data_IF_044051050626
#
_entry.id   IF_044051050626
#
_cell.length_a   1.000
_cell.length_b   1.000
_cell.length_c   1.000
_cell.angle_alpha   90.00
_cell.angle_beta   90.00
_cell.angle_gamma   90.00
#
_symmetry.space_group_name_H-M   'P 1'
#
loop_
_entity.id
_entity.type
_entity.pdbx_description
1 polymer ?
#
# COMPACT_ATOMS: atom_id res chain seq x y z
N UNK A 1 0.78 -26.63 -7.21
CA UNK A 1 0.36 -25.71 -7.06
C UNK A 1 0.03 -24.75 -8.33
N UNK A 2 -1.29 -23.92 -8.49
CA UNK A 2 -0.90 -23.12 -9.34
C UNK A 2 -0.23 -21.82 -9.22
N UNK A 3 0.16 -20.92 -10.21
CA UNK A 3 0.96 -19.55 -9.75
C UNK A 3 -0.09 -18.48 -9.40
N UNK A 4 -0.17 -17.77 -8.92
CA UNK A 4 -0.87 -16.29 -9.01
C UNK A 4 0.15 -14.97 -9.16
N UNK A 5 -0.17 -14.29 -10.00
CA UNK A 5 -0.23 -13.03 -10.49
C UNK A 5 -0.61 -11.31 -9.40
N UNK A 6 0.01 -10.60 -9.06
CA UNK A 6 -0.80 -9.29 -8.53
C UNK A 6 0.19 -8.68 -8.88
N UNK A 7 -0.71 -7.45 -9.46
CA UNK A 7 -0.22 -6.22 -9.71
C UNK A 7 -1.04 -4.92 -9.61
N UNK A 8 -0.09 -4.82 -8.42
CA UNK A 8 -0.30 -3.16 -7.68
C UNK A 8 -0.45 -1.70 -8.87
N UNK A 9 -1.14 -0.82 -9.35
CA UNK A 9 -0.68 0.22 -10.03
C UNK A 9 -1.02 1.07 -9.02
N UNK A 10 -0.24 1.41 -8.30
CA UNK A 10 -0.33 3.13 -7.91
C UNK A 10 0.11 4.28 -8.78
N UNK A 11 0.35 5.72 -8.22
CA UNK A 11 0.74 6.67 -9.02
C UNK A 11 2.04 6.79 -9.31
N UNK A 12 2.78 6.42 -8.48
CA UNK A 12 4.50 6.92 -8.81
C UNK A 12 5.22 5.32 -8.96
N UNK A 13 4.80 3.96 -9.33
CA UNK A 13 4.99 2.85 -9.13
C UNK A 13 4.34 1.84 -9.41
N UNK A 14 4.30 1.17 -10.12
CA UNK A 14 3.25 -0.32 -10.15
C UNK A 14 4.36 -1.58 -9.82
N UNK A 15 3.80 -2.41 -8.48
CA UNK A 15 4.23 -3.19 -8.38
C UNK A 15 3.97 -5.00 -8.67
N UNK A 16 4.52 -5.62 -9.68
CA UNK A 16 4.50 -7.04 -9.99
C UNK A 16 4.64 -7.75 -8.98
N UNK A 17 4.02 -9.26 -8.64
CA UNK A 17 4.38 -10.05 -8.03
C UNK A 17 4.31 -11.61 -8.20
N UNK A 18 5.04 -12.45 -7.62
CA UNK A 18 4.14 -14.19 -7.96
C UNK A 18 4.46 -14.67 -7.03
N UNK A 19 3.37 -15.49 -7.22
CA UNK A 19 3.46 -16.27 -5.66
C UNK A 19 2.69 -17.42 -6.31
N UNK A 20 3.25 -18.42 -5.01
CA UNK A 20 3.08 -19.85 -4.91
C UNK A 20 2.46 -20.23 -3.39
N UNK A 21 0.79 -20.37 -3.66
CA UNK A 21 -0.09 -20.13 -2.34
C UNK A 21 0.37 -19.06 -1.57
N UNK A 22 0.58 -18.94 -0.65
CA UNK A 22 1.14 -17.50 0.34
C UNK A 22 2.75 -17.02 0.18
N UNK A 23 3.28 -18.06 -0.43
CA UNK A 23 4.95 -17.68 -0.56
C UNK A 23 4.95 -16.43 -1.33
N UNK A 24 5.55 -15.49 -1.81
CA UNK A 24 6.37 -14.64 -2.31
C UNK A 24 7.30 -15.72 -3.31
N UNK A 25 7.66 -15.87 -4.53
CA UNK A 25 8.24 -16.19 -5.71
C UNK A 25 9.55 -15.06 -6.11
N UNK A 26 8.71 -14.32 -6.38
CA UNK A 26 9.23 -13.05 -7.60
C UNK A 26 8.67 -11.74 -7.57
N UNK A 27 9.38 -10.55 -7.27
CA UNK A 27 8.65 -9.44 -7.45
C UNK A 27 9.75 -8.56 -8.95
N UNK A 28 9.02 -7.56 -8.45
CA UNK A 28 9.38 -6.28 -9.59
C UNK A 28 8.55 -4.87 -9.92
N UNK A 29 9.48 -4.17 -9.32
CA UNK A 29 8.79 -2.56 -8.96
C UNK A 29 9.30 -1.67 -10.42
N UNK A 30 8.34 -1.46 -11.31
CA UNK A 30 8.63 -0.27 -12.14
C UNK A 30 7.93 0.97 -12.27
N UNK A 31 8.23 1.97 -12.73
CA UNK A 31 7.66 3.56 -12.87
C UNK A 31 6.27 3.30 -13.75
N UNK A 32 6.42 2.53 -15.05
CA UNK A 32 5.00 1.90 -15.73
C UNK A 32 5.50 0.73 -16.31
N UNK A 33 4.28 0.23 -15.45
CA UNK A 33 4.19 -1.53 -16.39
C UNK A 33 3.69 -1.65 -17.75
N UNK A 34 4.99 -2.78 -18.71
CA UNK A 34 4.21 -3.19 -20.18
C UNK A 34 4.53 -4.24 -20.28
N UNK A 35 3.91 -4.42 -21.58
CA UNK A 35 3.99 -6.40 -21.53
C UNK A 35 5.16 -7.07 -21.88
N UNK A 36 6.44 -5.68 -22.00
CA UNK A 36 7.62 -6.69 -21.83
C UNK A 36 8.03 -6.39 -21.04
N UNK A 37 7.83 -5.80 -19.88
CA UNK A 37 7.86 -6.13 -18.38
C UNK A 37 7.35 -7.52 -18.19
N UNK A 38 6.01 -7.53 -17.97
CA UNK A 38 5.46 -8.74 -17.52
C UNK A 38 5.98 -9.85 -18.32
N UNK A 39 6.12 -9.91 -19.75
CA UNK A 39 7.37 -11.10 -20.28
C UNK A 39 7.91 -11.54 -19.98
N UNK A 40 9.00 -10.57 -19.65
CA UNK A 40 10.41 -10.63 -19.13
C UNK A 40 10.67 -11.32 -17.86
N UNK A 41 9.39 -10.96 -17.17
CA UNK A 41 9.55 -11.07 -15.57
C UNK A 41 8.95 -12.61 -15.39
N UNK A 42 7.80 -13.34 -16.10
CA UNK A 42 7.34 -14.29 -16.52
C UNK A 42 7.68 -15.43 -17.43
N UNK A 43 8.85 -14.95 -18.11
CA UNK A 43 9.88 -15.67 -18.63
C UNK A 43 10.76 -17.13 -17.79
N UNK A 44 10.94 -16.89 -16.57
CA UNK A 44 11.68 -18.34 -15.72
C UNK A 44 10.73 -19.01 -15.24
N UNK A 45 9.25 -18.81 -14.72
CA UNK A 45 7.85 -19.09 -14.61
C UNK A 45 7.07 -19.73 -14.91
N UNK A 46 6.68 -19.27 -16.17
CA UNK A 46 5.63 -19.87 -17.39
C UNK A 46 4.76 -18.71 -16.85
N UNK A 47 3.59 -19.81 -17.46
CA UNK A 47 2.07 -18.88 -17.70
C UNK A 47 1.58 -19.17 -16.14
N UNK A 48 1.19 -17.95 -15.30
CA UNK A 48 0.39 -18.00 -13.99
C UNK A 48 -1.03 -18.55 -14.12
N UNK A 49 -1.87 -19.55 -13.47
CA UNK A 49 -3.18 -19.82 -13.50
C UNK A 49 -4.30 -18.33 -13.27
N UNK A 50 -3.57 -17.64 -12.61
CA UNK A 50 -4.53 -16.50 -11.99
C UNK A 50 -3.28 -15.20 -12.01
N UNK A 51 -4.22 -13.99 -12.44
CA UNK A 51 -3.96 -12.73 -12.21
C UNK A 51 -4.98 -11.59 -11.69
N UNK A 52 -4.50 -10.73 -10.46
CA UNK A 52 -5.39 -10.14 -10.29
C UNK A 52 -4.77 -8.63 -10.49
N UNK A 53 -5.59 -7.78 -10.71
CA UNK A 53 -4.53 -6.26 -10.66
C UNK A 53 -5.74 -5.12 -9.72
N UNK A 54 -5.09 -3.70 -9.54
CA UNK A 54 -5.92 -2.89 -9.42
C UNK A 54 -4.96 -1.71 -9.69
N UNK A 55 -5.78 -0.99 -10.03
CA UNK A 55 -5.30 0.44 -10.49
C UNK A 55 -6.06 1.68 -9.70
N UNK A 56 -5.16 2.95 -9.72
CA UNK A 56 -5.69 3.75 -8.78
C UNK A 56 -5.09 4.95 -10.06
N UNK A 57 -4.79 4.66 -11.08
CA UNK A 57 -4.09 5.92 -11.78
C UNK A 57 -5.11 5.66 -13.15
N UNK A 58 -5.41 6.66 -13.85
CA UNK A 58 -6.38 6.91 -14.92
C UNK A 58 -5.83 6.15 -16.58
N UNK A 59 -5.27 5.75 -16.36
CA UNK A 59 -4.46 4.65 -17.68
C UNK A 59 -4.57 3.46 -17.39
N UNK A 60 -5.83 2.87 -17.20
CA UNK A 60 -6.84 1.63 -17.01
C UNK A 60 -6.73 0.64 -17.95
N UNK A 61 -7.39 1.17 -19.16
CA UNK A 61 -7.92 -0.06 -20.62
C UNK A 61 -7.48 -1.06 -21.14
N UNK A 62 -6.31 -0.53 -20.71
CA UNK A 62 -5.11 -1.48 -21.45
C UNK A 62 -4.23 -2.88 -20.58
N UNK A 63 -4.62 -2.57 -19.36
CA UNK A 63 -4.23 -3.28 -18.89
C UNK A 63 -4.24 -5.20 -18.31
N UNK A 64 -5.66 -5.17 -18.28
CA UNK A 64 -6.61 -6.27 -19.06
C UNK A 64 -5.67 -7.09 -20.08
N UNK A 65 -5.81 -6.55 -21.49
CA UNK A 65 -5.22 -7.18 -22.18
C UNK A 65 -4.66 -7.06 -22.38
N UNK A 66 -3.56 -6.53 -21.76
CA UNK A 66 -2.40 -7.32 -21.84
C UNK A 66 -1.97 -8.55 -20.72
N UNK A 67 -2.29 -8.39 -19.47
CA UNK A 67 -2.55 -9.42 -18.44
C UNK A 67 -3.11 -10.73 -19.30
N UNK A 68 -3.94 -10.78 -19.82
CA UNK A 68 -4.45 -11.81 -20.67
C UNK A 68 -4.14 -12.69 -21.49
N UNK A 69 -2.59 -12.11 -21.86
CA UNK A 69 -2.12 -12.17 -23.09
C UNK A 69 -1.21 -13.60 -22.14
N UNK A 70 -0.75 -13.04 -20.61
CA UNK A 70 0.20 -14.00 -19.76
C UNK A 70 -0.42 -14.50 -18.45
N UNK A 71 -1.52 -15.02 -18.40
CA UNK A 71 -2.01 -15.48 -17.38
C UNK A 71 -3.60 -16.31 -17.90
N UNK A 72 -3.94 -17.41 -17.01
CA UNK A 72 -5.07 -18.27 -17.85
C UNK A 72 -6.40 -17.06 -17.31
N UNK A 73 -6.68 -17.66 -16.07
CA UNK A 73 -7.91 -16.40 -15.57
C UNK A 73 -7.20 -14.99 -14.98
N UNK A 74 -7.89 -13.94 -15.68
CA UNK A 74 -7.57 -12.65 -15.16
C UNK A 74 -8.69 -11.77 -14.59
N UNK A 75 -8.66 -11.29 -13.64
CA UNK A 75 -9.37 -10.38 -12.73
C UNK A 75 -8.97 -9.30 -12.70
N UNK A 76 -9.93 -8.09 -12.17
CA UNK A 76 -9.54 -6.84 -11.62
C UNK A 76 -10.05 -6.82 -10.04
N UNK A 77 -9.80 -6.10 -9.19
CA UNK A 77 -10.46 -5.91 -8.16
C UNK A 77 -11.17 -4.69 -8.24
N UNK A 78 -12.62 -5.39 -7.61
CA UNK A 78 -13.40 -4.31 -7.92
C UNK A 78 -14.66 -3.90 -6.35
N UNK A 79 -15.12 -3.10 -6.76
CA UNK A 79 -16.32 -2.97 -5.44
C UNK A 79 -17.09 -3.91 -5.15
N UNK A 80 -17.13 -4.43 -6.62
CA UNK A 80 -18.45 -5.80 -6.34
C UNK A 80 -17.36 -7.20 -6.33
N UNK A 81 -16.02 -7.44 -5.95
CA UNK A 81 -15.14 -8.30 -5.97
C UNK A 81 -15.84 -9.25 -4.21
N UNK A 82 -15.96 -10.29 -4.13
CA UNK A 82 -15.83 -10.75 -3.00
C UNK A 82 -15.27 -10.79 -2.29
N UNK A 83 -14.58 -10.69 -1.11
CA UNK A 83 -13.89 -10.31 -0.05
C UNK A 83 -13.95 -10.99 0.94
N UNK A 84 -12.58 -11.37 1.56
CA UNK A 84 -12.30 -12.17 2.96
C UNK A 84 -13.13 -11.05 4.62
N UNK A 85 -12.83 -10.02 4.14
CA UNK A 85 -13.23 -9.10 4.84
C UNK A 85 -14.67 -8.05 4.94
N UNK A 86 -15.72 -7.41 5.57
CA UNK A 86 -16.82 -6.60 5.34
C UNK A 86 -16.14 -4.99 5.03
N UNK A 87 -17.22 -4.59 4.16
CA UNK A 87 -16.95 -3.18 4.10
C UNK A 87 -17.95 -1.97 4.61
N UNK A 88 -17.81 -1.70 5.67
CA UNK A 88 -18.54 -0.53 6.35
C UNK A 88 -18.38 0.62 6.08
N UNK A 89 -17.70 1.28 5.00
CA UNK A 89 -17.36 2.41 4.77
C UNK A 89 -18.70 2.60 3.96
N UNK A 90 -19.41 3.75 4.42
CA UNK A 90 -20.29 4.40 4.09
C UNK A 90 -20.63 4.40 2.26
N UNK A 91 -19.85 4.77 1.78
CA UNK A 91 -19.74 4.71 0.57
C UNK A 91 -18.73 4.22 -0.26
N UNK A 92 -19.09 2.57 -0.64
CA UNK A 92 -18.54 1.34 -0.89
C UNK A 92 -17.59 1.60 -2.08
N UNK A 93 -18.05 2.18 -2.91
CA UNK A 93 -18.15 2.29 -4.17
C UNK A 93 -16.80 3.64 -4.61
N UNK A 94 -16.47 4.18 -3.61
CA UNK A 94 -15.87 5.45 -3.39
C UNK A 94 -14.67 4.99 -3.16
N UNK A 95 -14.49 3.67 -2.03
CA UNK A 95 -12.81 3.52 -1.33
C UNK A 95 -12.10 2.82 -2.31
N UNK A 96 -10.48 3.02 -2.40
CA UNK A 96 -9.77 3.04 -2.98
C UNK A 96 -9.37 1.62 -2.90
N UNK A 97 -9.27 0.81 -4.37
CA UNK A 97 -8.63 -0.69 -4.43
C UNK A 97 -8.03 -1.37 -3.58
N UNK A 98 -6.65 -0.36 -3.85
CA UNK A 98 -5.11 -0.42 -2.91
C UNK A 98 -5.79 -0.76 -1.55
N UNK A 99 -6.20 0.74 -1.10
CA UNK A 99 -6.85 0.26 0.58
C UNK A 99 -7.37 -1.12 0.44
N UNK A 100 -8.54 -1.07 -0.09
CA UNK A 100 -9.41 -2.39 0.28
C UNK A 100 -8.23 -3.73 0.55
N UNK A 101 -7.24 -3.68 -0.76
CA UNK A 101 -5.90 -4.69 -0.97
C UNK A 101 -5.26 -4.90 0.70
N UNK A 102 -4.80 -3.79 0.79
CA UNK A 102 -4.00 -3.46 1.76
C UNK A 102 -4.93 -3.82 3.66
N UNK A 103 -5.78 -3.77 3.32
CA UNK A 103 -6.60 -3.81 4.26
C UNK A 103 -6.86 -5.72 4.41
N UNK A 104 -7.23 -6.23 3.55
CA UNK A 104 -7.34 -7.62 2.86
C UNK A 104 -5.97 -8.48 3.59
N UNK A 105 -4.88 -7.65 3.22
CA UNK A 105 -3.69 -7.91 3.25
C UNK A 105 -2.77 -8.23 5.15
N UNK A 106 -3.41 -7.31 5.88
CA UNK A 106 -3.32 -7.07 6.98
C UNK A 106 -3.96 -7.74 7.26
N UNK A 107 -5.61 -8.26 7.34
CA UNK A 107 -6.13 -8.42 8.34
C UNK A 107 -5.62 -10.56 7.93
N UNK A 108 -5.39 -10.60 6.50
CA UNK A 108 -4.99 -12.33 6.33
C UNK A 108 -3.67 -12.78 7.20
N UNK A 109 -2.92 -11.60 7.57
CA UNK A 109 -1.68 -12.16 8.30
C UNK A 109 -2.00 -11.91 10.23
N UNK A 110 -3.49 -10.94 10.68
CA UNK A 110 -3.43 -10.37 12.02
C UNK A 110 -4.76 -10.43 12.29
N UNK A 111 -5.41 -11.72 11.72
CA UNK A 111 -7.01 -11.94 12.36
C UNK A 111 -7.37 -12.22 13.62
N UNK A 112 -8.28 -11.69 14.10
CA UNK A 112 -8.49 -11.30 15.02
C UNK A 112 -7.90 -10.66 16.59
N UNK A 113 -7.59 -9.45 15.70
CA UNK A 113 -6.79 -8.25 16.28
C UNK A 113 -7.26 -7.13 15.93
N UNK A 114 -7.61 -6.04 16.25
CA UNK A 114 -7.69 -4.92 15.67
C UNK A 114 -6.56 -3.83 14.73
N UNK A 115 -7.01 -3.63 14.01
CA UNK A 115 -5.72 -2.92 12.65
C UNK A 115 -5.46 -1.64 12.57
N UNK A 116 -4.52 -0.94 12.53
CA UNK A 116 -4.31 -0.11 11.78
C UNK A 116 -3.65 -0.29 10.83
N UNK A 117 -4.27 -0.27 9.35
CA UNK A 117 -3.21 -0.50 8.35
C UNK A 117 -2.73 0.75 7.59
N UNK A 118 -1.41 1.29 7.22
CA UNK A 118 -1.31 2.62 6.61
C UNK A 118 0.07 2.33 5.62
N UNK A 119 -0.84 3.03 4.18
CA UNK A 119 0.28 2.52 3.36
C UNK A 119 0.88 4.19 3.58
N UNK A 120 2.38 4.53 3.27
CA UNK A 120 2.79 5.84 3.62
C UNK A 120 3.93 5.64 2.09
N UNK A 121 3.27 6.04 1.01
CA UNK A 121 3.29 6.46 -0.21
C UNK A 121 3.45 7.89 -1.07
N UNK A 122 2.84 7.84 -1.69
CA UNK A 122 2.43 9.03 -2.73
C UNK A 122 1.68 9.87 -1.84
N UNK A 123 1.14 9.56 -0.89
CA UNK A 123 -0.22 9.64 -0.11
C UNK A 123 -0.18 8.91 1.07
N UNK A 124 -0.35 9.44 2.31
CA UNK A 124 -0.29 8.48 3.59
C UNK A 124 -1.89 7.91 3.84
N UNK A 125 -2.51 6.52 3.66
CA UNK A 125 -3.78 6.55 4.04
C UNK A 125 -3.31 6.11 5.67
N UNK A 126 -4.36 5.99 6.38
CA UNK A 126 -4.74 5.23 7.78
C UNK A 126 -6.12 4.62 7.83
N UNK A 127 -5.90 3.41 8.13
CA UNK A 127 -7.10 2.71 7.49
C UNK A 127 -7.49 1.71 8.64
N UNK A 128 -8.76 1.27 9.39
CA UNK A 128 -9.01 0.82 10.69
C UNK A 128 -9.82 -0.64 10.14
N UNK A 129 -9.42 -2.05 10.45
CA UNK A 129 -10.37 -2.83 10.48
C UNK A 129 -10.18 -3.48 11.90
N UNK A 130 -11.45 -3.80 12.12
CA UNK A 130 -11.68 -4.54 13.36
C UNK A 130 -11.56 -6.41 13.29
N UNK A 131 -11.07 -6.10 14.74
CA UNK A 131 -10.67 -7.63 14.92
C UNK A 131 -11.93 -9.17 14.57
N UNK A 132 -12.68 -8.96 13.95
CA UNK A 132 -13.44 -9.92 13.36
C UNK A 132 -13.81 -9.55 11.43
N UNK A 133 -12.80 -8.40 10.90
CA UNK A 133 -12.74 -8.33 9.90
C UNK A 133 -13.47 -7.19 9.16
N UNK A 134 -13.83 -6.14 9.91
CA UNK A 134 -14.75 -4.98 9.07
C UNK A 134 -13.95 -4.04 9.07
N UNK A 135 -14.05 -3.57 7.72
CA UNK A 135 -12.95 -2.04 7.55
C UNK A 135 -14.27 -0.98 7.88
N UNK A 136 -13.72 -0.36 8.50
CA UNK A 136 -14.85 0.77 9.25
C UNK A 136 -14.47 1.92 8.89
N UNK A 137 -13.23 2.15 8.03
CA UNK A 137 -12.71 3.49 7.65
C UNK A 137 -11.47 3.82 7.80
N UNK A 138 -11.04 5.15 7.55
CA UNK A 138 -9.99 5.77 7.58
C UNK A 138 -9.75 6.94 6.60
N UNK A 139 -8.31 7.06 6.95
CA UNK A 139 -7.98 9.12 6.79
C UNK A 139 -6.90 8.88 5.50
N UNK A 140 -7.07 9.84 4.34
CA UNK A 140 -5.43 9.99 3.63
C UNK A 140 -5.42 11.38 4.03
N UNK A 141 -4.10 11.38 4.01
CA UNK A 141 -3.26 12.49 3.94
C UNK A 141 -1.85 13.00 3.38
N UNK A 142 -1.25 13.93 2.72
CA UNK A 142 -0.13 14.14 1.95
C UNK A 142 0.97 13.28 2.42
N UNK A 143 1.39 12.77 1.39
CA UNK A 143 2.88 12.20 1.78
C UNK A 143 4.25 12.75 1.77
N UNK A 144 5.20 12.43 2.16
CA UNK A 144 6.36 13.21 2.66
C UNK A 144 7.03 14.31 1.31
N UNK A 145 6.42 13.70 0.05
CA UNK A 145 7.02 14.34 -1.36
C UNK A 145 6.26 15.70 -1.12
N UNK A 146 4.40 15.29 -1.12
CA UNK A 146 3.59 15.94 -1.39
C UNK A 146 3.73 16.90 -0.65
N UNK A 147 4.29 16.97 1.02
CA UNK A 147 3.87 18.30 2.01
C UNK A 147 5.57 18.84 1.52
N UNK A 148 6.34 18.72 1.05
CA UNK A 148 7.91 18.86 1.04
C UNK A 148 7.26 20.35 -0.42
N UNK A 149 6.66 19.52 -1.27
CA UNK A 149 6.29 20.34 -2.55
C UNK A 149 5.26 21.30 -2.39
N UNK A 150 4.16 20.85 -1.48
CA UNK A 150 3.36 22.09 -0.60
C UNK A 150 3.94 23.32 -0.40
N UNK A 151 4.95 22.70 0.62
CA UNK A 151 5.70 24.24 1.61
C UNK A 151 6.24 24.81 0.45
N UNK A 152 6.81 24.61 -0.11
CA UNK A 152 7.82 25.08 -1.91
C UNK A 152 6.86 25.82 -2.51
N UNK A 153 5.89 25.26 -3.26
CA UNK A 153 4.76 25.93 -3.43
C UNK A 153 4.12 26.89 -3.58
N UNK A 154 3.56 26.75 -2.31
CA UNK A 154 2.73 27.93 -1.30
C UNK A 154 3.21 29.13 -1.02
N UNK A 155 4.72 28.82 -0.71
CA UNK A 155 5.48 30.25 -0.15
C UNK A 155 6.55 30.69 -0.58
N UNK A 156 6.60 31.67 0.07
CA UNK A 156 8.02 32.77 -1.14
C UNK A 156 9.45 32.82 -0.83
N UNK A 157 9.63 32.01 -0.07
CA UNK A 157 11.10 32.05 0.59
C UNK A 157 11.61 30.53 1.32
N UNK A 158 10.11 29.07 0.71
CA UNK A 158 10.71 27.98 1.21
C UNK A 158 11.60 27.90 -0.02
N UNK A 159 13.38 26.63 0.27
CA UNK A 159 13.76 26.19 -1.08
C UNK A 159 12.71 24.99 -1.30
N UNK A 160 13.03 24.40 -2.67
CA UNK A 160 12.72 23.24 -3.06
C UNK A 160 13.45 22.11 -2.32
N UNK A 161 12.81 21.07 -1.48
CA UNK A 161 13.65 19.78 -0.75
C UNK A 161 13.61 19.39 -2.03
N UNK A 162 14.65 18.42 -2.11
CA UNK A 162 14.62 16.68 -2.33
C UNK A 162 13.92 15.71 -1.03
N UNK A 163 13.02 14.82 -1.55
CA UNK A 163 13.07 14.02 -0.26
C UNK A 163 14.26 12.74 0.13
N UNK A 164 14.70 12.94 1.79
CA UNK A 164 15.72 12.09 1.50
C UNK A 164 15.95 10.50 1.39
N UNK A 165 17.07 9.93 1.70
CA UNK A 165 16.71 8.50 1.72
C UNK A 165 16.82 7.93 3.03
N UNK A 166 17.37 8.51 3.66
CA UNK A 166 16.63 8.15 5.14
C UNK A 166 16.76 9.35 6.18
N UNK A 167 15.80 9.31 7.39
CA UNK A 167 16.15 10.11 8.43
C UNK A 167 16.87 10.15 9.26
N UNK A 168 17.57 11.27 9.72
CA UNK A 168 18.34 11.65 10.84
C UNK A 168 17.74 11.13 12.61
N UNK A 169 17.87 10.03 12.96
CA UNK A 169 16.71 9.70 14.12
C UNK A 169 17.23 10.06 15.19
N UNK A 170 18.59 11.15 15.32
CA UNK A 170 19.50 11.29 16.27
C UNK A 170 19.15 12.72 17.25
N UNK A 171 18.23 13.57 15.72
CA UNK A 171 17.32 14.76 15.86
C UNK A 171 15.79 14.95 15.95
N UNK A 172 15.58 15.66 16.54
CA UNK A 172 13.64 15.89 16.24
C UNK A 172 13.13 17.39 15.66
N UNK A 173 14.30 18.10 16.02
CA UNK A 173 14.56 19.80 15.26
C UNK A 173 15.24 19.88 13.82
N UNK A 174 14.78 20.81 13.31
CA UNK A 174 15.75 21.27 12.05
C UNK A 174 16.77 22.69 12.38
N UNK A 175 17.93 22.42 12.41
CA UNK A 175 18.82 23.68 12.47
C UNK A 175 18.99 24.52 11.06
N UNK A 176 18.23 24.59 10.15
CA UNK A 176 18.24 25.05 8.94
C UNK A 176 17.22 24.71 8.28
N UNK A 177 16.58 25.49 7.17
CA UNK A 177 15.49 25.33 6.94
C UNK A 177 14.87 23.91 6.29
N UNK A 178 16.00 23.40 5.54
CA UNK A 178 15.59 21.77 4.56
C UNK A 178 15.35 21.02 5.51
N UNK A 179 16.08 20.70 6.62
CA UNK A 179 16.02 20.42 7.59
C UNK A 179 14.64 19.94 8.68
N UNK A 180 14.61 21.44 8.80
CA UNK A 180 13.37 21.64 9.96
C UNK A 180 11.70 21.33 8.53
N UNK A 181 11.62 21.86 7.41
CA UNK A 181 10.77 21.39 6.46
C UNK A 181 11.18 19.68 6.32
N UNK A 182 11.86 19.23 6.18
CA UNK A 182 12.06 17.82 6.41
C UNK A 182 11.37 16.97 7.91
N UNK A 183 12.16 17.25 9.01
CA UNK A 183 12.13 16.73 10.22
C UNK A 183 9.86 17.25 10.44
N UNK A 184 9.35 18.33 10.43
CA UNK A 184 8.32 18.73 10.09
C UNK A 184 7.39 17.87 9.43
N UNK A 185 7.88 17.37 8.03
CA UNK A 185 7.07 16.81 6.87
C UNK A 185 6.92 14.98 7.46
N UNK A 186 8.24 14.72 8.31
CA UNK A 186 7.80 13.39 8.66
C UNK A 186 7.57 13.22 9.89
N UNK A 187 7.53 14.02 10.81
CA UNK A 187 7.25 13.60 12.32
C UNK A 187 5.72 14.34 12.87
N UNK A 188 5.02 15.03 11.53
CA UNK A 188 3.67 15.21 10.93
C UNK A 188 3.31 13.92 10.73
N UNK A 189 3.45 12.98 10.17
CA UNK A 189 3.67 11.90 10.13
C UNK A 189 3.08 10.82 10.82
N UNK A 190 4.60 10.62 11.65
CA UNK A 190 4.88 10.32 12.67
C UNK A 190 3.63 10.24 13.86
N UNK A 191 3.23 11.58 14.20
CA UNK A 191 2.09 12.18 15.14
C UNK A 191 1.06 11.46 14.70
N UNK A 192 0.43 12.07 13.58
CA UNK A 192 -0.64 11.36 12.82
C UNK A 192 -1.12 9.75 13.48
N UNK A 193 0.09 8.68 13.48
CA UNK A 193 0.18 7.74 13.20
C UNK A 193 -0.21 7.62 14.43
N UNK A 194 0.52 7.67 15.35
CA UNK A 194 0.47 7.94 17.29
C UNK A 194 -1.02 8.25 17.74
N UNK A 195 -1.86 9.29 16.96
CA UNK A 195 -3.03 9.88 17.43
C UNK A 195 -3.83 8.62 17.04
N UNK A 196 -3.49 8.47 15.43
CA UNK A 196 -4.82 7.45 15.43
C UNK A 196 -4.79 6.42 15.73
N UNK A 197 -3.68 5.94 16.50
CA UNK A 197 -3.44 4.27 17.04
C UNK A 197 -3.66 4.52 18.05
N UNK A 198 -3.71 5.72 19.30
CA UNK A 198 -4.26 5.96 20.45
C UNK A 198 -5.71 5.97 20.69
N UNK A 199 -6.53 6.12 19.76
CA UNK A 199 -7.87 6.36 19.71
C UNK A 199 -8.69 5.32 19.02
N UNK A 200 -7.79 4.48 18.82
CA UNK A 200 -8.42 3.19 18.10
C UNK A 200 -8.17 1.80 19.36
N UNK A 201 -9.06 0.82 19.41
CA UNK A 201 -8.99 -0.55 20.61
C UNK A 201 -7.63 -0.39 20.87
N UNK A 202 -7.80 -0.69 22.78
CA UNK A 202 -6.54 -1.44 22.87
C UNK A 202 -5.68 -2.31 22.40
N UNK A 203 -4.74 -2.75 22.51
CA UNK A 203 -4.35 -4.06 21.63
C UNK A 203 -4.44 -4.09 19.51
N UNK A 204 -4.43 -2.65 19.58
CA UNK A 204 -4.40 -2.23 18.24
C UNK A 204 -2.91 -2.99 17.48
N UNK A 205 -3.46 -3.44 16.08
CA UNK A 205 -1.65 -3.74 15.51
C UNK A 205 -1.61 -3.00 14.67
N UNK A 206 -0.39 -2.31 14.41
CA UNK A 206 -0.02 -1.42 12.79
C UNK A 206 0.49 -2.16 12.14
N UNK A 207 -0.32 -1.86 10.47
CA UNK A 207 0.98 -2.27 9.84
C UNK A 207 1.17 -1.74 8.65
N UNK A 208 2.53 -1.37 8.55
CA UNK A 208 2.96 -0.17 7.68
C UNK A 208 3.39 -0.49 6.09
N UNK A 209 3.06 0.35 5.48
CA UNK A 209 3.43 -0.35 3.78
C UNK A 209 3.49 0.84 3.15
N UNK A 210 4.23 0.98 2.00
CA UNK A 210 4.36 2.62 1.17
C UNK A 210 5.96 2.53 1.23
N UNK A 211 6.69 3.09 0.47
CA UNK A 211 7.99 3.81 0.02
C UNK A 211 8.82 4.05 1.73
N UNK A 212 7.73 4.99 2.23
CA UNK A 212 8.25 5.39 3.97
C UNK A 212 8.10 4.90 5.05
N UNK A 213 7.29 3.23 4.83
CA UNK A 213 7.49 2.51 5.94
C UNK A 213 8.09 2.25 7.49
N UNK A 214 9.47 1.71 5.99
CA UNK A 214 10.84 1.65 7.04
C UNK A 214 11.40 2.07 7.72
N UNK A 215 11.07 3.89 7.28
CA UNK A 215 11.78 4.41 7.47
C UNK A 215 11.02 5.61 8.93
N UNK A 216 9.40 5.19 8.73
CA UNK A 216 8.66 5.74 10.01
C UNK A 216 8.60 4.64 10.97
N UNK A 217 9.08 3.59 10.78
CA UNK A 217 9.25 2.43 11.60
C UNK A 217 10.30 2.68 12.52
N UNK A 218 11.51 3.37 12.61
CA UNK A 218 12.03 3.73 13.75
C UNK A 218 12.01 4.98 14.37
N UNK A 219 11.06 5.54 13.80
CA UNK A 219 10.55 7.07 14.43
C UNK A 219 9.34 6.92 15.55
N UNK A 220 8.88 5.92 15.43
CA UNK A 220 7.80 5.02 16.24
C UNK A 220 8.01 5.02 17.87
N UNK A 221 7.37 5.11 18.59
CA UNK A 221 7.89 4.19 20.32
C UNK A 221 6.79 3.33 20.34
N UNK A 222 5.97 2.53 19.01
CA UNK A 222 5.53 0.99 19.72
C UNK A 222 5.46 0.42 18.49
N UNK A 223 5.26 -1.14 18.82
CA UNK A 223 5.72 -2.04 17.55
C UNK A 223 4.51 -2.03 16.75
N UNK A 224 5.05 -2.11 15.29
CA UNK A 224 4.34 -2.07 13.95
C UNK A 224 5.22 -2.96 12.93
N UNK A 225 4.48 -3.58 12.38
CA UNK A 225 4.34 -4.83 11.41
C UNK A 225 4.53 -3.58 10.05
N UNK A 226 6.07 -3.73 9.80
CA UNK A 226 6.45 -3.75 7.88
C UNK A 226 6.58 -4.49 7.07
N UNK A 227 5.20 -4.57 6.26
CA UNK A 227 5.28 -5.51 5.44
C UNK A 227 5.13 -4.63 3.39
N UNK A 228 6.44 -4.50 3.02
CA UNK A 228 6.64 -3.56 1.64
C UNK A 228 5.75 -4.53 0.64
N UNK A 229 5.19 -5.77 0.52
CA UNK A 229 4.10 -6.16 -0.05
C UNK A 229 2.21 -6.46 0.13
N UNK A 230 2.62 -5.55 1.24
CA UNK A 230 0.93 -6.11 2.15
C UNK A 230 -0.09 -5.71 0.76
N UNK A 231 0.38 -4.49 0.07
CA UNK A 231 -0.83 -4.94 -1.30
C UNK A 231 -1.14 -6.45 -1.80
N UNK A 232 0.15 -6.60 -2.52
CA UNK A 232 -0.01 -7.38 -3.38
C UNK A 232 -0.63 -9.18 -2.76
N UNK A 233 -0.07 -8.71 -1.49
CA UNK A 233 -0.66 -10.12 -0.26
C UNK A 233 -2.04 -9.76 -0.50
N UNK A 234 -2.70 -9.17 -0.12
CA UNK A 234 -4.27 -9.10 -0.48
C UNK A 234 -4.61 -8.97 -1.17
N UNK A 235 -4.03 -8.67 -2.78
CA UNK A 235 -4.19 -8.98 -3.92
C UNK A 235 -5.03 -10.69 -3.70
N UNK A 236 -3.43 -11.22 -3.47
CA UNK A 236 -3.10 -12.54 -3.22
C UNK A 236 -4.40 -13.64 -3.21
N UNK A 237 -4.69 -12.60 -1.49
CA UNK A 237 -5.52 -13.45 -0.67
C UNK A 237 -7.09 -13.20 -1.15
N UNK A 238 -7.33 -12.68 -2.09
CA UNK A 238 -8.37 -12.27 -2.94
C UNK A 238 -8.82 -13.15 -4.17
N UNK A 239 -7.48 -13.42 -4.69
CA UNK A 239 -7.61 -14.43 -5.85
C UNK A 239 -7.99 -15.45 -4.80
N UNK A 240 -6.70 -16.34 -3.68
CA UNK A 240 -7.03 -17.48 -2.71
C UNK A 240 -8.73 -18.05 -2.53
N UNK A 241 -9.18 -16.61 -1.57
CA UNK A 241 -10.61 -16.61 -1.12
C UNK A 241 -11.47 -16.90 -2.48
N UNK A 242 -11.78 -16.47 -3.48
CA UNK A 242 -12.61 -16.56 -4.64
C UNK A 242 -11.99 -18.27 -5.29
N UNK A 243 -11.05 -19.08 -5.24
CA UNK A 243 -10.76 -19.80 -6.19
C UNK A 243 -11.65 -21.09 -4.70
N UNK A 244 -12.19 -21.16 -3.86
CA UNK A 244 -12.63 -22.12 -3.26
C UNK A 244 -14.42 -21.80 -3.30
N UNK A 245 -14.77 -21.11 -4.26
CA UNK A 245 -16.42 -20.60 -4.35
C UNK A 245 -16.65 -20.98 -5.46
#
# INVERSE_FOLDING_TARGET
MSLNLTIDQGNSAAKVALWDGDRLIDQIVEPTITCAHIKRFLSPYGRPANAMFCSVSAKESRMTDIIAKYADNVSRLTNSTPLPIAIDYRTPCTLGTDRIAAAVGAWASFAGRPLLVVDAGTAVTYDAVTADGHFIGGNIAPGMRMRLDALHRYTARLPQVEVPRNIDYDTFLGFDTPSAMILGAVYGIVGALSYYRANLPEGTHTVLTGGWAGEISKLIDFEATVDPELVSRGLNRIITYNEHK
#
